data_IF_561507327417
#
_entry.id   IF_561507327417
#
_cell.length_a   1.000
_cell.length_b   1.000
_cell.length_c   1.000
_cell.angle_alpha   90.00
_cell.angle_beta   90.00
_cell.angle_gamma   90.00
#
_symmetry.space_group_name_H-M   'P 1'
#
loop_
_entity.id
_entity.type
_entity.pdbx_description
1 polymer ?
#
# COMPACT_ATOMS: atom_id res chain seq x y z
N UNK A 1 -10.94 54.66 -40.00
CA UNK A 1 -10.64 55.81 -40.95
C UNK A 1 -9.90 54.63 -41.68
N UNK A 2 -10.23 55.03 -42.81
CA UNK A 2 -9.11 54.06 -44.21
C UNK A 2 -8.00 55.04 -44.54
N UNK A 3 -7.19 53.93 -45.33
CA UNK A 3 -6.26 53.93 -46.61
C UNK A 3 -5.20 53.33 -45.81
N UNK A 4 -4.79 53.21 -47.40
CA UNK A 4 -4.77 52.39 -48.49
C UNK A 4 -3.75 51.17 -49.07
N UNK A 5 -3.74 50.54 -50.13
CA UNK A 5 -2.93 49.70 -51.04
C UNK A 5 -2.13 50.19 -51.91
N UNK A 6 -1.11 48.86 -52.24
CA UNK A 6 -0.65 48.37 -53.50
C UNK A 6 0.51 49.51 -54.07
N UNK A 7 1.67 48.87 -54.41
CA UNK A 7 2.47 48.50 -56.06
C UNK A 7 4.05 48.31 -55.33
N UNK A 8 4.34 47.46 -56.24
CA UNK A 8 4.67 47.07 -57.37
C UNK A 8 5.80 45.99 -57.64
N UNK A 9 5.76 44.79 -58.37
CA UNK A 9 6.71 43.88 -59.15
C UNK A 9 8.57 44.31 -59.11
N UNK A 10 9.04 42.77 -58.94
CA UNK A 10 9.94 42.36 -59.89
C UNK A 10 11.28 43.22 -59.93
N UNK A 11 12.25 42.44 -59.43
CA UNK A 11 13.14 41.38 -60.23
C UNK A 11 14.51 41.06 -59.68
N UNK A 12 14.88 39.54 -59.52
CA UNK A 12 15.81 38.46 -59.49
C UNK A 12 16.35 39.07 -60.93
N UNK A 13 17.69 38.34 -61.20
CA UNK A 13 18.45 37.74 -59.53
C UNK A 13 20.38 37.94 -59.29
N UNK A 14 21.26 37.59 -58.81
CA UNK A 14 22.34 37.01 -58.81
C UNK A 14 23.00 36.29 -57.40
N UNK A 15 23.33 35.27 -57.91
CA UNK A 15 23.89 33.80 -57.51
C UNK A 15 25.46 34.38 -57.21
N UNK A 16 25.50 34.28 -55.62
CA UNK A 16 27.27 34.49 -55.07
C UNK A 16 27.07 33.34 -53.63
N UNK A 17 27.92 31.82 -53.90
CA UNK A 17 28.07 31.49 -52.92
C UNK A 17 29.38 32.06 -52.16
N UNK A 18 28.87 31.87 -51.16
CA UNK A 18 29.60 31.17 -49.96
C UNK A 18 29.59 30.64 -48.48
N UNK A 19 29.80 29.61 -48.66
CA UNK A 19 30.67 28.66 -47.67
C UNK A 19 30.75 29.63 -46.25
N UNK A 20 29.88 28.56 -45.25
CA UNK A 20 29.68 28.18 -43.87
C UNK A 20 30.12 29.17 -42.75
N UNK A 21 28.82 28.48 -41.83
CA UNK A 21 28.44 28.72 -40.28
C UNK A 21 26.84 28.70 -39.96
N UNK A 22 27.17 27.46 -39.47
CA UNK A 22 25.85 26.92 -38.75
C UNK A 22 25.51 27.56 -37.37
N UNK A 23 25.40 28.50 -36.90
CA UNK A 23 24.41 28.94 -35.47
C UNK A 23 23.66 28.61 -35.03
N UNK A 24 23.23 27.09 -34.38
CA UNK A 24 22.75 26.49 -33.77
C UNK A 24 22.53 27.17 -31.83
N UNK A 25 21.20 27.92 -31.87
CA UNK A 25 20.78 28.46 -30.89
C UNK A 25 19.95 27.44 -30.04
N UNK A 26 20.99 26.87 -29.16
CA UNK A 26 20.23 25.75 -28.00
C UNK A 26 20.22 27.18 -26.67
N UNK A 27 18.31 27.09 -26.75
CA UNK A 27 17.77 27.88 -25.82
C UNK A 27 17.76 26.73 -24.85
N UNK A 28 18.78 26.97 -23.61
CA UNK A 28 17.95 26.43 -22.00
C UNK A 28 16.99 27.01 -21.63
N UNK A 29 16.02 26.06 -21.83
CA UNK A 29 15.00 26.31 -20.87
C UNK A 29 15.40 25.38 -19.24
N UNK A 30 15.56 26.44 -18.19
CA UNK A 30 15.13 26.16 -17.60
C UNK A 30 14.67 25.11 -16.63
N UNK A 31 15.05 23.95 -16.54
CA UNK A 31 14.44 22.78 -15.80
C UNK A 31 14.46 23.43 -14.29
N UNK A 32 13.58 23.49 -13.51
CA UNK A 32 13.27 23.38 -12.59
C UNK A 32 13.99 22.08 -11.82
N UNK A 33 14.59 22.49 -10.10
CA UNK A 33 15.20 21.36 -10.22
C UNK A 33 14.65 20.17 -9.76
N UNK A 34 14.97 18.90 -9.95
CA UNK A 34 14.55 17.40 -10.05
C UNK A 34 15.43 17.45 -8.62
N UNK A 35 14.57 17.57 -7.30
CA UNK A 35 14.92 17.04 -6.21
C UNK A 35 15.84 15.86 -6.25
N UNK A 36 16.86 15.47 -6.21
CA UNK A 36 17.84 14.29 -5.95
C UNK A 36 17.25 13.18 -4.90
N UNK A 37 16.70 12.79 -6.04
CA UNK A 37 16.06 11.05 -4.38
C UNK A 37 17.18 10.75 -3.99
N UNK A 38 16.48 10.46 -2.47
CA UNK A 38 18.06 10.26 -1.44
C UNK A 38 17.78 8.45 -1.88
N UNK A 39 18.84 8.02 -2.81
CA UNK A 39 19.40 6.76 -2.67
C UNK A 39 19.35 6.19 -1.40
N UNK A 40 18.43 5.25 -1.00
CA UNK A 40 18.50 4.24 0.37
C UNK A 40 19.56 3.25 -0.08
N UNK A 41 19.61 2.25 1.18
CA UNK A 41 19.79 0.70 0.83
C UNK A 41 19.47 0.39 -0.35
N UNK A 42 20.18 -0.05 -1.17
CA UNK A 42 19.50 -0.50 -3.10
C UNK A 42 18.76 -1.94 -2.87
N UNK A 43 18.58 -2.73 -1.84
CA UNK A 43 18.13 -3.53 -1.32
C UNK A 43 16.78 -3.82 -0.34
N UNK A 44 16.44 -4.75 -0.97
CA UNK A 44 14.92 -5.10 0.05
C UNK A 44 15.01 -5.81 1.14
N UNK A 45 14.64 -5.49 2.51
CA UNK A 45 14.55 -5.76 3.92
C UNK A 45 13.07 -6.17 3.97
N UNK A 46 13.21 -6.89 5.30
CA UNK A 46 12.14 -8.08 5.39
C UNK A 46 11.01 -7.19 7.30
N UNK A 47 10.28 -7.14 7.13
CA UNK A 47 9.69 -6.04 8.13
C UNK A 47 8.05 -6.89 8.19
N UNK A 48 7.66 -7.01 9.69
CA UNK A 48 6.06 -7.37 9.97
C UNK A 48 5.80 -6.09 9.80
N UNK A 49 4.63 -6.73 9.03
CA UNK A 49 3.11 -6.05 8.56
C UNK A 49 2.15 -6.64 9.52
N UNK A 50 1.36 -5.39 10.42
CA UNK A 50 1.41 -4.07 10.18
C UNK A 50 2.40 -3.58 11.52
N UNK A 51 2.78 -4.54 12.38
CA UNK A 51 3.53 -4.54 13.30
C UNK A 51 5.02 -3.02 12.87
N UNK A 52 5.30 -2.91 12.28
CA UNK A 52 6.31 -1.52 11.19
C UNK A 52 5.95 -0.64 10.82
N UNK A 53 4.21 -0.77 10.83
CA UNK A 53 3.90 0.47 10.77
C UNK A 53 3.15 1.23 12.04
N UNK A 54 3.22 0.95 13.12
CA UNK A 54 2.72 1.11 14.43
C UNK A 54 4.10 1.58 14.88
N UNK A 55 5.50 0.86 14.38
CA UNK A 55 6.55 0.85 14.81
C UNK A 55 7.64 1.33 13.92
N UNK A 56 7.41 2.68 13.17
CA UNK A 56 8.24 2.89 11.61
C UNK A 56 9.73 2.17 12.00
N UNK A 57 10.34 1.64 10.58
CA UNK A 57 11.84 1.33 10.92
C UNK A 57 12.53 2.63 11.09
N UNK A 58 13.31 2.32 11.85
CA UNK A 58 14.80 3.65 12.33
C UNK A 58 15.81 3.04 12.15
N UNK A 59 16.95 3.93 12.66
CA UNK A 59 18.53 3.79 11.95
C UNK A 59 18.70 3.63 10.63
N UNK A 60 19.59 2.55 9.89
CA UNK A 60 19.64 3.02 8.36
C UNK A 60 18.55 2.30 7.27
N UNK A 61 17.39 2.14 8.01
CA UNK A 61 16.18 1.43 7.78
C UNK A 61 15.01 2.82 7.57
N UNK A 62 15.59 4.28 8.33
CA UNK A 62 14.49 4.84 8.39
C UNK A 62 13.92 5.18 7.12
N UNK A 63 12.62 5.89 6.76
CA UNK A 63 12.21 6.69 5.87
C UNK A 63 12.88 7.96 5.08
N UNK A 64 13.65 7.45 3.80
CA UNK A 64 13.95 8.40 3.49
C UNK A 64 13.37 9.52 2.79
N UNK A 65 13.25 10.89 2.77
CA UNK A 65 12.42 12.16 2.51
C UNK A 65 11.19 11.91 2.85
N UNK A 66 10.60 10.80 4.13
CA UNK A 66 9.81 10.46 4.23
C UNK A 66 8.53 9.18 3.86
N UNK A 67 9.54 8.89 2.38
CA UNK A 67 9.06 7.37 1.85
C UNK A 67 9.64 6.50 2.30
N UNK A 68 8.52 5.40 2.03
CA UNK A 68 8.83 3.99 2.35
C UNK A 68 8.08 3.21 1.14
N UNK A 69 8.33 2.02 1.27
CA UNK A 69 7.61 0.85 0.29
C UNK A 69 7.50 -0.07 1.31
N UNK A 70 6.27 -1.10 0.82
CA UNK A 70 6.09 -2.33 1.41
C UNK A 70 5.49 -3.16 0.63
N UNK A 71 5.95 -4.18 -0.09
CA UNK A 71 5.41 -5.03 -0.76
C UNK A 71 5.19 -6.39 -0.43
N UNK A 72 4.31 -7.40 -0.83
CA UNK A 72 4.42 -8.95 -0.36
C UNK A 72 3.94 -9.79 -1.98
N UNK A 73 3.96 -10.90 -1.91
CA UNK A 73 2.93 -11.98 -2.87
C UNK A 73 1.51 -12.37 -2.60
N UNK A 74 0.40 -12.24 -3.00
CA UNK A 74 -0.54 -13.12 -2.93
C UNK A 74 -0.59 -13.57 -3.86
N UNK A 75 -1.21 -15.05 -3.82
CA UNK A 75 -1.63 -16.28 -4.45
C UNK A 75 -3.06 -16.01 -4.75
N UNK A 76 -3.85 -15.71 -5.89
CA UNK A 76 -5.02 -15.40 -6.05
C UNK A 76 -5.42 -17.01 -6.49
N UNK A 77 -6.48 -17.93 -5.78
CA UNK A 77 -6.86 -19.20 -6.09
C UNK A 77 -7.96 -18.92 -7.74
N UNK A 78 -7.91 -20.31 -7.93
CA UNK A 78 -8.61 -20.34 -9.34
C UNK A 78 -10.18 -20.17 -9.27
N UNK A 79 -10.30 -20.88 -7.85
CA UNK A 79 -11.65 -20.11 -7.49
C UNK A 79 -12.54 -19.01 -7.33
N UNK A 80 -11.16 -18.00 -7.97
CA UNK A 80 -11.83 -16.21 -7.75
C UNK A 80 -11.93 -16.07 -9.34
N UNK A 81 -11.99 -16.82 -9.99
CA UNK A 81 -12.32 -16.64 -11.71
C UNK A 81 -12.98 -15.87 -11.56
N UNK A 82 -12.88 -13.99 -12.69
CA UNK A 82 -13.91 -12.85 -13.06
C UNK A 82 -14.40 -12.55 -11.79
N UNK A 83 -13.97 -12.46 -10.49
CA UNK A 83 -14.61 -11.99 -9.26
C UNK A 83 -14.14 -10.71 -9.16
N UNK A 84 -14.93 -9.80 -8.97
CA UNK A 84 -14.52 -8.26 -8.39
C UNK A 84 -14.45 -8.68 -7.01
N UNK A 85 -12.49 -8.31 -6.96
CA UNK A 85 -12.16 -8.44 -5.07
C UNK A 85 -11.83 -6.61 -4.84
N UNK A 86 -12.22 -6.61 -3.55
CA UNK A 86 -11.70 -5.66 -2.86
C UNK A 86 -10.00 -5.81 -2.08
N UNK A 87 -9.11 -4.81 -2.02
CA UNK A 87 -8.18 -4.82 -1.21
C UNK A 87 -8.40 -3.55 -0.46
N UNK A 88 -8.30 -4.53 0.78
CA UNK A 88 -8.12 -3.43 2.30
C UNK A 88 -6.57 -2.96 3.26
N UNK A 89 -6.56 -1.53 2.94
CA UNK A 89 -5.59 -1.15 3.51
C UNK A 89 -5.92 0.11 4.63
N UNK A 90 -6.06 -0.33 6.00
CA UNK A 90 -6.56 0.64 6.76
C UNK A 90 -5.66 1.98 6.62
N UNK A 91 -6.55 3.14 6.32
CA UNK A 91 -5.80 4.42 6.60
C UNK A 91 -4.86 4.91 7.85
N UNK A 92 -4.12 5.45 8.13
CA UNK A 92 -3.31 6.17 9.11
C UNK A 92 -2.65 7.16 9.08
N UNK A 93 -2.04 7.86 10.12
CA UNK A 93 -1.84 9.09 10.19
C UNK A 93 -0.56 9.82 8.92
N UNK A 94 -0.72 8.82 7.41
CA UNK A 94 -0.08 9.30 6.80
C UNK A 94 -0.57 9.16 5.61
N UNK A 95 0.66 9.66 4.31
CA UNK A 95 -0.27 9.06 3.20
C UNK A 95 0.26 7.99 2.03
N UNK A 96 -0.89 7.31 1.95
CA UNK A 96 -0.72 6.12 1.01
C UNK A 96 -1.49 5.39 -0.41
N UNK A 97 -0.60 4.77 -1.23
CA UNK A 97 -0.91 4.73 -2.39
C UNK A 97 -0.99 2.65 -2.49
N UNK A 98 -1.84 2.27 -2.76
CA UNK A 98 -1.86 0.75 -2.95
C UNK A 98 -1.85 0.43 -4.38
N UNK A 99 -1.10 -0.88 -4.43
CA UNK A 99 -0.94 -1.16 -6.13
C UNK A 99 -0.88 -2.61 -6.55
N UNK A 100 -1.65 -3.36 -7.17
CA UNK A 100 -1.58 -4.35 -7.86
C UNK A 100 -1.00 -4.46 -8.79
N UNK A 101 -0.14 -5.46 -9.01
CA UNK A 101 1.05 -5.55 -10.18
C UNK A 101 1.27 -4.58 -10.63
N UNK A 102 1.54 -3.18 -10.01
CA UNK A 102 1.93 -1.80 -10.40
C UNK A 102 0.88 -0.94 -10.60
N UNK A 103 -0.48 -1.34 -10.79
CA UNK A 103 -1.66 -0.86 -11.01
C UNK A 103 -1.82 -0.36 -9.56
N UNK A 104 -1.94 1.39 -9.70
CA UNK A 104 -2.46 1.91 -8.47
C UNK A 104 -3.94 1.55 -8.40
N UNK A 105 -4.05 1.12 -6.77
CA UNK A 105 -5.89 0.57 -6.79
C UNK A 105 -6.59 1.78 -6.34
N UNK A 106 -5.96 2.77 -5.38
CA UNK A 106 -6.57 3.66 -4.62
C UNK A 106 -5.11 4.29 -4.09
N UNK A 107 -5.42 5.68 -3.44
CA UNK A 107 -5.07 6.55 -2.31
C UNK A 107 -5.37 6.70 -0.77
N UNK A 108 -5.06 6.80 0.22
CA UNK A 108 -5.38 7.33 0.83
C UNK A 108 -4.69 9.00 1.10
N UNK A 109 -5.24 10.01 1.62
CA UNK A 109 -4.16 11.20 2.28
C UNK A 109 -3.99 11.88 0.74
N UNK A 110 -2.99 12.84 0.75
CA UNK A 110 -2.16 13.53 0.08
C UNK A 110 -0.69 12.95 -0.06
N UNK A 111 -0.25 12.79 -1.06
CA UNK A 111 1.51 12.93 -1.23
C UNK A 111 1.77 14.63 -1.51
N UNK A 112 3.44 14.88 -1.05
CA UNK A 112 3.89 15.97 -1.05
C UNK A 112 3.49 16.48 -2.50
N UNK A 113 3.80 17.87 -2.76
CA UNK A 113 4.09 18.98 -1.52
C UNK A 113 2.96 19.16 -0.97
N UNK A 114 1.63 19.10 -1.11
CA UNK A 114 0.09 19.29 -0.28
C UNK A 114 -0.23 18.11 0.73
N UNK A 115 0.93 18.03 1.57
CA UNK A 115 0.88 16.14 2.09
C UNK A 115 -0.29 16.67 3.11
N UNK A 116 -1.57 15.58 2.92
CA UNK A 116 -2.38 15.62 4.08
C UNK A 116 -2.34 14.03 4.78
N UNK A 117 -2.57 13.91 6.08
CA UNK A 117 -2.70 12.27 6.47
C UNK A 117 -4.21 11.75 5.81
N UNK A 118 -4.36 10.76 5.66
CA UNK A 118 -5.00 10.03 5.22
C UNK A 118 -6.39 9.56 6.50
N UNK A 119 -6.10 9.68 7.65
CA UNK A 119 -6.25 8.88 8.81
C UNK A 119 -8.03 9.41 8.78
N UNK A 120 -8.75 8.20 8.87
CA UNK A 120 -9.85 8.31 8.93
C UNK A 120 -10.97 8.12 7.23
N UNK A 121 -10.10 8.20 6.35
CA UNK A 121 -10.76 7.62 5.04
C UNK A 121 -10.52 6.08 4.93
N UNK A 122 -11.53 5.70 4.05
CA UNK A 122 -12.22 4.04 4.42
C UNK A 122 -11.18 3.20 3.82
N UNK A 123 -10.03 3.66 3.33
CA UNK A 123 -8.97 2.28 2.54
C UNK A 123 -9.72 1.22 1.85
N UNK A 124 -10.54 1.00 1.20
CA UNK A 124 -11.35 0.25 0.74
C UNK A 124 -10.53 0.68 -0.92
N UNK A 125 -10.72 -0.31 -1.91
CA UNK A 125 -9.97 -0.03 -3.03
C UNK A 125 -10.46 -1.56 -4.24
N UNK A 126 -11.25 -0.87 -5.01
CA UNK A 126 -11.81 -2.04 -6.15
C UNK A 126 -10.62 -2.64 -6.77
N UNK A 127 -10.71 -4.26 -6.78
CA UNK A 127 -9.51 -4.75 -7.53
C UNK A 127 -9.80 -5.34 -9.32
N UNK A 128 -9.48 -4.96 -9.98
CA UNK A 128 -10.59 -5.53 -11.24
C UNK A 128 -10.06 -7.03 -11.27
N UNK A 129 -10.65 -7.77 -11.92
CA UNK A 129 -10.41 -8.76 -12.76
C UNK A 129 -9.89 -8.99 -13.63
N UNK A 130 -9.42 -7.87 -14.70
CA UNK A 130 -8.64 -7.96 -15.54
C UNK A 130 -7.42 -7.52 -14.91
N UNK A 131 -6.99 -7.26 -13.83
CA UNK A 131 -6.10 -6.64 -13.01
C UNK A 131 -5.08 -7.89 -12.77
N UNK A 132 -5.40 -8.97 -12.49
CA UNK A 132 -5.34 -10.47 -11.62
C UNK A 132 -5.33 -11.70 -12.84
N UNK A 133 -4.98 -12.75 -12.36
CA UNK A 133 -4.70 -13.87 -13.40
C UNK A 133 -5.08 -15.03 -12.12
N UNK A 134 -6.22 -15.90 -11.69
CA UNK A 134 -6.26 -16.49 -11.03
C UNK A 134 -5.53 -17.73 -11.04
N UNK A 135 -5.22 -18.18 -10.14
CA UNK A 135 -4.05 -19.45 -9.87
C UNK A 135 -2.57 -18.78 -9.85
N UNK A 136 -2.50 -17.36 -10.30
CA UNK A 136 -0.71 -16.98 -10.35
C UNK A 136 -0.60 -16.13 -9.01
N UNK A 137 0.83 -15.48 -8.69
CA UNK A 137 0.75 -14.34 -7.66
C UNK A 137 1.18 -13.39 -8.30
N UNK A 138 0.77 -12.50 -7.71
CA UNK A 138 0.06 -11.05 -7.93
C UNK A 138 1.33 -10.34 -6.94
N UNK A 139 2.01 -9.22 -7.16
CA UNK A 139 2.10 -8.21 -5.87
C UNK A 139 1.20 -7.36 -5.57
N UNK A 140 1.33 -7.34 -4.55
CA UNK A 140 0.15 -6.34 -3.61
C UNK A 140 1.93 -5.25 -3.09
N UNK A 141 1.66 -3.74 -3.47
CA UNK A 141 2.71 -2.82 -2.63
C UNK A 141 2.00 -1.93 -2.09
N UNK A 142 2.72 -1.25 -1.32
CA UNK A 142 2.03 0.18 -0.58
C UNK A 142 3.47 0.78 -0.51
N UNK A 143 2.88 2.14 -1.43
CA UNK A 143 3.61 3.40 -0.82
C UNK A 143 3.49 3.98 0.20
N UNK A 144 3.83 4.34 0.70
CA UNK A 144 3.75 5.04 2.21
C UNK A 144 4.83 6.21 1.93
N UNK A 145 4.40 7.54 2.46
CA UNK A 145 5.11 8.79 2.96
C UNK A 145 4.36 9.13 4.20
N UNK A 146 5.36 9.49 5.20
CA UNK A 146 4.90 10.59 6.11
C UNK A 146 5.60 11.03 6.58
N UNK A 147 5.36 12.34 7.15
CA UNK A 147 6.45 13.43 7.21
C UNK A 147 6.81 13.63 9.16
N UNK A 148 6.05 13.63 10.28
CA UNK A 148 5.80 13.62 11.44
C UNK A 148 5.14 12.29 11.85
N UNK A 149 5.39 11.07 12.01
CA UNK A 149 4.91 9.84 12.04
C UNK A 149 4.38 9.68 13.56
N UNK A 150 3.22 9.90 14.25
CA UNK A 150 2.58 9.56 15.47
C UNK A 150 2.72 7.79 15.74
N UNK A 151 3.29 7.23 16.61
CA UNK A 151 3.50 5.57 16.70
C UNK A 151 2.50 5.06 17.77
N UNK A 152 2.54 3.80 17.29
CA UNK A 152 1.61 3.26 18.25
C UNK A 152 0.20 3.30 17.79
N UNK A 153 -0.05 3.90 16.31
CA UNK A 153 -1.50 2.84 16.11
C UNK A 153 -2.08 1.66 16.30
N UNK A 154 -3.27 1.57 16.30
CA UNK A 154 -4.05 0.30 16.38
C UNK A 154 -4.01 -0.06 15.02
N UNK A 155 -3.72 -1.02 14.39
CA UNK A 155 -4.16 -0.93 12.73
C UNK A 155 -4.12 -2.27 12.69
N UNK A 156 -5.31 -3.13 11.43
CA UNK A 156 -5.13 -4.20 11.05
C UNK A 156 -4.63 -3.98 9.84
N UNK A 157 -4.26 -5.59 9.28
CA UNK A 157 -3.24 -6.05 8.02
C UNK A 157 -3.65 -5.76 6.92
N UNK A 158 -3.32 -5.71 5.56
CA UNK A 158 -3.98 -5.61 4.50
C UNK A 158 -4.81 -6.81 4.25
N UNK A 159 -6.28 -6.97 3.49
CA UNK A 159 -6.79 -7.82 3.21
C UNK A 159 -7.04 -7.84 1.45
N UNK A 160 -6.92 -8.56 0.96
CA UNK A 160 -8.00 -9.32 -0.44
C UNK A 160 -8.59 -10.30 -0.19
N UNK A 161 -10.06 -9.38 -0.38
CA UNK A 161 -11.61 -9.94 -0.45
C UNK A 161 -11.78 -10.00 -1.24
N UNK A 162 -12.38 -11.49 -1.93
CA UNK A 162 -14.02 -11.97 -2.65
C UNK A 162 -14.97 -11.93 -1.70
N UNK A 163 -15.87 -11.32 -1.90
CA UNK A 163 -16.99 -10.94 -0.53
C UNK A 163 -18.50 -11.90 -1.39
N UNK A 164 -18.93 -12.32 -2.81
CA UNK A 164 -19.56 -12.78 -3.46
C UNK A 164 -19.11 -14.09 -2.54
N UNK A 165 -17.82 -14.70 -2.88
CA UNK A 165 -17.32 -16.00 -2.30
C UNK A 165 -17.54 -16.36 -0.64
N UNK A 166 -17.28 -15.56 0.15
CA UNK A 166 -16.83 -14.69 1.42
C UNK A 166 -15.55 -15.76 1.94
N UNK A 167 -15.08 -15.28 1.02
CA UNK A 167 -13.21 -15.89 1.19
C UNK A 167 -12.64 -14.34 1.31
N UNK A 168 -11.23 -14.68 2.05
CA UNK A 168 -10.58 -13.58 2.21
C UNK A 168 -8.47 -14.12 2.17
N UNK A 169 -7.65 -13.25 1.91
CA UNK A 169 -6.62 -13.65 1.84
C UNK A 169 -5.75 -12.49 3.19
N UNK A 170 -5.86 -12.56 3.85
CA UNK A 170 -4.83 -11.80 5.13
C UNK A 170 -3.54 -11.94 5.14
N UNK A 171 -2.87 -10.48 4.83
CA UNK A 171 -1.59 -10.55 5.09
C UNK A 171 -0.86 -9.74 5.88
N UNK A 172 -0.83 -10.53 7.13
CA UNK A 172 -0.12 -10.25 8.15
C UNK A 172 0.89 -11.31 8.44
N UNK A 173 2.21 -10.40 8.63
CA UNK A 173 3.47 -10.99 9.05
C UNK A 173 4.24 -10.29 7.73
N UNK A 174 5.50 -11.02 7.34
CA UNK A 174 6.62 -10.75 6.91
C UNK A 174 6.31 -10.42 5.40
N UNK A 175 6.54 -8.99 4.97
CA UNK A 175 6.85 -7.97 3.71
C UNK A 175 8.24 -7.43 3.13
N UNK A 176 8.44 -7.47 2.28
CA UNK A 176 9.60 -6.89 1.80
C UNK A 176 9.41 -5.12 1.99
N UNK A 177 10.39 -4.57 2.68
CA UNK A 177 10.62 -3.55 3.06
C UNK A 177 11.32 -2.40 1.96
N UNK A 178 11.73 -1.38 1.82
CA UNK A 178 12.46 -0.21 1.21
C UNK A 178 12.14 1.21 1.49
N UNK A 179 13.66 1.56 1.77
CA UNK A 179 13.17 3.29 2.16
C UNK A 179 13.54 4.11 1.07
N UNK A 180 12.60 5.05 0.28
CA UNK A 180 12.51 5.86 -0.43
C UNK A 180 11.58 5.97 -1.09
N UNK A 181 11.77 6.49 -2.70
CA UNK A 181 10.55 6.46 -3.23
C UNK A 181 11.04 6.39 -4.73
N UNK A 182 10.55 5.23 -5.69
CA UNK A 182 10.75 4.73 -6.59
C UNK A 182 9.34 3.50 -7.00
N UNK A 183 8.42 4.21 -8.28
CA UNK A 183 7.27 3.52 -8.51
C UNK A 183 7.57 2.51 -9.43
N UNK A 184 8.70 1.66 -10.13
CA UNK A 184 9.32 0.99 -10.40
C UNK A 184 8.68 -0.49 -8.98
N UNK A 185 9.58 -0.28 -7.61
CA UNK A 185 8.97 -0.92 -6.78
C UNK A 185 7.53 -1.57 -6.31
N UNK A 186 6.84 -0.76 -6.98
CA UNK A 186 4.94 -1.24 -7.05
C UNK A 186 5.03 -2.80 -7.97
N UNK A 187 6.03 -3.08 -8.39
CA UNK A 187 6.01 -4.66 -9.16
C UNK A 187 7.28 -5.15 -8.85
N UNK A 188 7.03 -6.84 -8.75
CA UNK A 188 7.92 -7.85 -8.67
C UNK A 188 8.47 -8.38 -9.67
N UNK A 189 9.03 -9.68 -9.84
CA UNK A 189 8.77 -10.62 -10.73
C UNK A 189 9.29 -11.95 -9.93
N UNK A 190 8.55 -12.95 -10.59
CA UNK A 190 9.17 -14.32 -9.49
C UNK A 190 10.38 -14.56 -9.17
N UNK A 191 11.25 -14.20 -10.08
CA UNK A 191 13.08 -14.40 -9.45
C UNK A 191 13.85 -13.35 -8.25
N UNK A 192 12.56 -12.26 -7.79
CA UNK A 192 13.09 -11.17 -6.85
C UNK A 192 12.22 -12.07 -6.07
N UNK A 193 11.56 -13.12 -5.45
CA UNK A 193 11.16 -13.86 -4.83
C UNK A 193 11.54 -15.39 -4.67
N UNK A 194 12.40 -15.34 -5.47
CA UNK A 194 13.34 -17.20 -5.56
C UNK A 194 11.94 -18.42 -5.62
N UNK A 195 11.28 -18.18 -6.44
CA UNK A 195 9.93 -18.87 -6.93
C UNK A 195 10.36 -19.85 -7.89
N UNK A 196 11.23 -20.85 -7.62
CA UNK A 196 11.46 -21.85 -8.53
C UNK A 196 10.36 -22.48 -9.62
N UNK A 197 9.58 -22.69 -8.24
CA UNK A 197 7.94 -23.36 -8.95
C UNK A 197 6.60 -23.40 -8.31
N UNK A 198 5.76 -22.88 -8.97
CA UNK A 198 4.58 -22.67 -8.02
C UNK A 198 3.94 -23.68 -7.56
N UNK A 199 4.48 -25.26 -7.20
CA UNK A 199 3.95 -25.93 -6.60
C UNK A 199 3.82 -25.70 -4.82
N UNK A 200 2.81 -25.54 -4.30
CA UNK A 200 2.17 -25.11 -3.28
C UNK A 200 2.28 -24.58 -2.63
N UNK A 201 2.30 -23.60 -2.06
CA UNK A 201 2.92 -22.51 -1.04
C UNK A 201 2.82 -23.18 0.03
N UNK A 202 3.58 -23.43 1.11
CA UNK A 202 4.02 -23.89 2.33
C UNK A 202 4.29 -22.82 3.59
N UNK A 203 3.66 -22.90 4.72
CA UNK A 203 3.98 -22.14 5.81
C UNK A 203 5.03 -21.32 5.75
N UNK A 204 6.41 -21.92 5.17
CA UNK A 204 7.47 -21.08 5.21
C UNK A 204 7.59 -19.89 4.07
N UNK A 205 6.49 -20.02 3.13
CA UNK A 205 6.32 -19.16 2.25
C UNK A 205 5.81 -17.66 2.71
N UNK A 206 4.90 -17.81 4.28
CA UNK A 206 4.62 -16.40 5.11
C UNK A 206 6.07 -15.31 4.94
N UNK A 207 7.44 -16.86 5.42
CA UNK A 207 8.27 -16.00 6.18
C UNK A 207 8.88 -15.24 5.06
N UNK A 208 8.39 -15.31 3.42
CA UNK A 208 9.27 -14.61 3.05
C UNK A 208 8.38 -13.62 2.40
N UNK A 209 7.27 -13.44 2.61
CA UNK A 209 6.03 -12.29 2.25
C UNK A 209 5.10 -12.68 1.31
N UNK A 210 4.75 -14.10 1.53
CA UNK A 210 3.97 -14.67 0.36
C UNK A 210 2.83 -15.15 0.56
N UNK A 211 1.93 -14.72 0.49
CA UNK A 211 0.35 -15.34 1.15
C UNK A 211 -0.53 -16.02 0.28
N UNK A 212 -1.29 -17.22 0.95
CA UNK A 212 -1.80 -18.17 -0.02
C UNK A 212 -3.10 -18.66 0.57
N UNK A 213 -2.73 -18.86 2.22
CA UNK A 213 -3.76 -18.98 2.96
C UNK A 213 -5.18 -18.06 2.86
N UNK A 214 -6.41 -19.05 2.98
CA UNK A 214 -7.60 -18.23 2.25
C UNK A 214 -8.55 -18.66 3.37
N UNK A 215 -9.11 -17.67 4.18
CA UNK A 215 -10.21 -17.48 5.03
C UNK A 215 -11.24 -17.32 4.81
N UNK A 216 -12.60 -18.34 5.41
CA UNK A 216 -13.81 -18.07 5.21
C UNK A 216 -13.69 -16.83 6.00
N UNK A 217 -14.81 -16.19 5.46
CA UNK A 217 -15.33 -14.67 6.71
C UNK A 217 -16.79 -14.38 6.24
N UNK A 218 -17.32 -14.36 7.60
CA UNK A 218 -19.05 -14.55 7.88
C UNK A 218 -19.00 -13.10 7.88
N UNK A 219 -18.51 -12.47 8.90
CA UNK A 219 -18.50 -10.90 8.92
C UNK A 219 -17.19 -9.91 7.89
N UNK A 220 -17.51 -9.70 6.78
CA UNK A 220 -16.40 -8.86 6.41
C UNK A 220 -15.73 -7.74 7.27
N UNK A 221 -17.06 -7.06 7.73
CA UNK A 221 -16.57 -5.90 8.86
C UNK A 221 -15.47 -6.01 9.83
N UNK A 222 -16.00 -6.96 10.39
CA UNK A 222 -15.30 -7.61 11.59
C UNK A 222 -14.14 -7.91 11.10
N UNK A 223 -14.09 -9.06 9.87
CA UNK A 223 -12.61 -9.90 10.32
C UNK A 223 -11.70 -8.67 9.48
N UNK A 224 -11.82 -7.52 8.69
CA UNK A 224 -10.88 -6.65 8.03
C UNK A 224 -10.64 -5.51 9.02
N UNK A 225 -11.13 -5.44 10.00
CA UNK A 225 -11.03 -4.11 11.32
C UNK A 225 -10.41 -4.96 12.21
N UNK A 226 -10.21 -6.83 11.91
CA UNK A 226 -9.57 -7.70 12.95
C UNK A 226 -8.35 -6.97 13.61
N UNK A 227 -7.65 -6.49 14.71
CA UNK A 227 -6.26 -6.44 14.77
C UNK A 227 -5.39 -7.33 15.59
N UNK A 228 -4.22 -7.64 15.97
CA UNK A 228 -3.74 -8.80 16.66
C UNK A 228 -3.82 -8.33 18.16
N UNK A 229 -4.56 -9.22 18.54
CA UNK A 229 -4.95 -9.15 20.03
C UNK A 229 -6.10 -8.93 20.76
N UNK A 230 -7.11 -8.52 19.60
CA UNK A 230 -8.60 -8.81 18.82
C UNK A 230 -9.20 -9.98 19.34
N UNK A 231 -10.10 -10.14 20.02
CA UNK A 231 -10.84 -11.73 20.36
C UNK A 231 -12.10 -11.55 19.99
N UNK A 232 -12.60 -12.54 19.68
CA UNK A 232 -14.05 -12.65 19.74
C UNK A 232 -14.81 -12.14 20.53
N UNK A 233 -16.00 -11.79 20.98
CA UNK A 233 -17.30 -11.39 21.87
C UNK A 233 -17.21 -12.78 22.69
N UNK A 234 -16.82 -12.70 23.85
CA UNK A 234 -17.09 -13.70 24.91
C UNK A 234 -18.57 -13.67 25.31
N UNK A 235 -19.25 -15.00 25.54
CA UNK A 235 -20.41 -14.64 25.86
C UNK A 235 -20.28 -14.62 27.66
N UNK A 236 -21.26 -13.59 28.12
CA UNK A 236 -21.10 -13.42 30.03
C UNK A 236 -20.43 -14.00 30.48
N UNK A 237 -20.56 -15.64 30.22
CA UNK A 237 -20.55 -16.80 31.28
C UNK A 237 -18.84 -16.97 31.06
N UNK A 238 -18.43 -17.10 29.66
CA UNK A 238 -17.21 -17.09 29.41
C UNK A 238 -15.90 -16.41 29.33
N UNK A 239 -16.89 -14.81 29.66
CA UNK A 239 -16.02 -13.76 30.17
C UNK A 239 -16.03 -13.88 31.47
N UNK A 240 -16.86 -14.45 32.46
CA UNK A 240 -16.55 -14.34 33.98
C UNK A 240 -15.33 -15.11 34.12
N UNK A 241 -14.89 -16.57 33.48
CA UNK A 241 -13.82 -17.17 33.66
C UNK A 241 -12.30 -16.73 33.40
N UNK A 242 -12.69 -15.76 32.54
CA UNK A 242 -10.96 -15.02 32.28
C UNK A 242 -11.16 -13.81 32.87
N UNK A 243 -12.04 -13.43 34.65
CA UNK A 243 -11.07 -12.29 35.10
C UNK A 243 -10.62 -13.39 36.23
N UNK A 244 -9.62 -12.52 36.49
CA UNK A 244 -8.96 -12.43 37.78
C UNK A 244 -9.45 -11.52 38.95
N UNK A 245 -9.85 -12.19 40.05
CA UNK A 245 -10.32 -11.20 40.96
C UNK A 245 -9.26 -11.55 42.24
N UNK A 246 -9.11 -11.12 43.04
CA UNK A 246 -8.12 -10.86 44.14
C UNK A 246 -9.08 -11.25 45.37
N UNK A 247 -8.40 -12.10 46.16
CA UNK A 247 -9.05 -13.15 47.46
C UNK A 247 -9.92 -12.42 48.48
N UNK A 248 -9.99 -11.06 48.26
CA UNK A 248 -10.44 -9.74 49.07
C UNK A 248 -11.66 -9.50 47.97
N UNK A 249 -11.99 -9.61 47.15
CA UNK A 249 -12.89 -9.19 45.93
C UNK A 249 -13.95 -10.62 45.41
N UNK A 250 -15.15 -9.74 45.54
CA UNK A 250 -16.19 -10.72 44.53
C UNK A 250 -16.24 -10.19 43.60
N UNK A 251 -16.47 -10.83 42.33
CA UNK A 251 -17.20 -10.97 41.12
C UNK A 251 -18.53 -10.78 40.61
N UNK A 252 -19.30 -9.95 40.01
CA UNK A 252 -20.69 -10.24 40.30
C UNK A 252 -21.54 -9.72 38.86
N UNK A 253 -21.81 -10.76 37.82
CA UNK A 253 -22.42 -9.92 36.86
C UNK A 253 -23.38 -9.06 36.75
N UNK A 254 -24.12 -7.90 36.76
CA UNK A 254 -24.69 -7.17 36.57
C UNK A 254 -25.51 -6.57 35.47
N UNK A 255 -24.52 -6.54 34.46
CA UNK A 255 -25.26 -6.38 32.78
C UNK A 255 -23.91 -7.20 32.28
N UNK A 256 -24.36 -7.33 30.79
CA UNK A 256 -23.84 -7.80 30.01
C UNK A 256 -24.04 -7.39 28.33
N UNK A 257 -23.21 -6.59 27.67
CA UNK A 257 -23.51 -6.42 26.00
C UNK A 257 -22.69 -7.83 25.37
N UNK A 258 -23.38 -8.28 24.94
CA UNK A 258 -22.80 -9.91 24.64
C UNK A 258 -22.24 -9.79 23.05
N UNK A 259 -22.16 -8.14 22.39
CA UNK A 259 -22.27 -8.24 20.94
C UNK A 259 -20.71 -7.19 20.87
N UNK A 260 -20.67 -6.78 22.35
CA UNK A 260 -19.68 -6.14 22.19
C UNK A 260 -18.06 -6.64 22.69
N UNK A 261 -16.69 -6.78 21.73
CA UNK A 261 -15.75 -7.84 22.19
C UNK A 261 -15.32 -7.27 23.86
N UNK A 262 -14.63 -7.86 24.85
CA UNK A 262 -14.41 -7.06 26.33
C UNK A 262 -13.12 -6.02 26.26
N UNK A 263 -13.29 -5.12 26.81
CA UNK A 263 -12.25 -4.16 26.57
C UNK A 263 -11.12 -4.68 27.01
N UNK A 264 -9.89 -4.09 25.58
CA UNK A 264 -8.66 -4.34 25.98
C UNK A 264 -7.82 -3.80 26.88
N UNK A 265 -7.48 -4.36 28.43
CA UNK A 265 -6.75 -4.09 29.37
C UNK A 265 -7.50 -3.11 30.26
N UNK A 266 -7.43 -3.37 31.73
CA UNK A 266 -7.83 -3.26 32.97
C UNK A 266 -6.62 -3.03 33.85
N UNK A 267 -5.09 -2.70 33.68
CA UNK A 267 -4.40 -2.40 34.90
C UNK A 267 -4.62 -1.61 36.20
#
# INVERSE_FOLDING_TARGET
MSIVSILSRNCTPAAFLPIVGWLVFYGVVGGLPQRAQAEGPDEWHTVAVPDAWRRVPTGELSPIDGYSWYRCLVRIPKSWADADLTLYVESLDDARASYVNGINVGTTGVFPPQFRSGLGEKGQYAVSADDVMPGEFHTVAIRVYQSDPRPNFNVAPPVLLNAEAKQAIRMDGKWQYRPGDDAAWSRSTAAEWSLESLQAAVEEDRDRGIFTNLDEVDDIDRYVARRKGDNDPYSPQDAEKNFQTPADLEFQLVLSEPDIAQPLFMN
#
